data_IF_718992622267
#
_entry.id   IF_718992622267
#
_cell.length_a   1.000
_cell.length_b   1.000
_cell.length_c   1.000
_cell.angle_alpha   90.00
_cell.angle_beta   90.00
_cell.angle_gamma   90.00
#
_symmetry.space_group_name_H-M   'P 1'
#
loop_
_entity.id
_entity.type
_entity.pdbx_description
1 polymer ?
#
# COMPACT_ATOMS: atom_id res chain seq x y z
N UNK A 1 -16.18 21.07 4.96
CA UNK A 1 -14.69 20.73 4.66
C UNK A 1 -14.79 19.70 3.44
N UNK A 2 -14.51 20.07 2.00
CA UNK A 2 -14.67 19.48 0.87
C UNK A 2 -13.24 18.56 0.98
N UNK A 3 -14.38 17.30 1.07
CA UNK A 3 -13.67 15.88 0.96
C UNK A 3 -12.87 15.82 -0.47
N UNK A 4 -11.21 15.57 -0.34
CA UNK A 4 -10.60 14.84 -1.67
C UNK A 4 -10.53 13.51 -1.84
N UNK A 5 -10.87 12.92 -2.63
CA UNK A 5 -10.68 11.39 -3.07
C UNK A 5 -9.34 11.33 -3.29
N UNK A 6 -8.06 10.49 -2.92
CA UNK A 6 -6.92 10.53 -3.11
C UNK A 6 -6.65 8.81 -3.49
N UNK A 7 -5.59 8.23 -4.40
CA UNK A 7 -5.81 7.08 -4.60
C UNK A 7 -4.23 6.83 -4.71
N UNK A 8 -3.69 5.62 -3.93
CA UNK A 8 -2.08 4.83 -4.62
C UNK A 8 -2.73 3.80 -5.54
N UNK A 9 -2.82 3.83 -6.87
CA UNK A 9 -2.83 3.21 -7.36
C UNK A 9 -2.06 2.61 -9.01
N UNK A 10 -1.85 1.68 -9.41
CA UNK A 10 -1.51 1.09 -10.71
C UNK A 10 -0.66 -0.38 -10.83
N UNK A 11 -0.13 -1.16 -11.65
CA UNK A 11 0.09 -1.88 -12.07
C UNK A 11 1.90 -2.00 -12.18
N UNK A 12 2.59 -2.74 -11.10
CA UNK A 12 4.14 -2.35 -11.39
C UNK A 12 4.76 -3.63 -11.04
N UNK A 13 5.80 -3.94 -12.04
CA UNK A 13 6.71 -4.82 -11.78
C UNK A 13 7.53 -5.11 -10.09
N UNK A 14 7.32 -6.04 -9.77
CA UNK A 14 8.44 -5.78 -8.59
C UNK A 14 9.25 -7.46 -8.27
N UNK A 15 10.35 -7.06 -7.83
CA UNK A 15 11.67 -8.40 -7.29
C UNK A 15 11.40 -8.50 -5.67
N UNK A 16 11.67 -9.51 -5.65
CA UNK A 16 11.52 -9.64 -3.65
C UNK A 16 12.96 -9.87 -3.07
N UNK A 17 12.89 -9.56 -2.07
CA UNK A 17 13.99 -8.76 -0.93
C UNK A 17 14.00 -9.58 0.11
N UNK A 18 12.90 -11.22 0.08
CA UNK A 18 12.82 -11.26 1.04
C UNK A 18 11.64 -10.90 2.41
N UNK A 19 11.19 -11.42 3.50
CA UNK A 19 10.09 -11.36 4.32
C UNK A 19 10.35 -10.53 5.47
N UNK A 20 11.60 -10.10 5.46
CA UNK A 20 12.16 -9.17 6.71
C UNK A 20 12.05 -7.97 6.44
N UNK A 21 12.45 -7.63 5.01
CA UNK A 21 12.26 -5.81 4.85
C UNK A 21 11.80 -5.58 3.86
N UNK A 22 10.43 -4.40 3.86
CA UNK A 22 9.71 -4.19 2.59
C UNK A 22 10.73 -3.55 1.97
N UNK A 23 10.47 -3.68 0.65
CA UNK A 23 10.95 -3.06 -0.64
C UNK A 23 9.91 -1.88 -1.53
N UNK A 24 10.31 -0.73 -1.56
CA UNK A 24 9.82 0.17 -2.48
C UNK A 24 8.99 -0.24 -3.53
N UNK A 25 7.91 0.27 -3.91
CA UNK A 25 6.97 0.00 -5.08
C UNK A 25 7.10 0.46 -6.17
N UNK A 26 7.15 1.61 -6.09
CA UNK A 26 7.33 2.71 -6.93
C UNK A 26 7.30 3.92 -6.11
N UNK A 27 7.80 5.12 -6.70
CA UNK A 27 7.81 6.82 -6.22
C UNK A 27 6.17 6.88 -6.30
N UNK A 28 5.62 6.52 -7.07
CA UNK A 28 3.86 7.22 -6.99
C UNK A 28 2.74 6.92 -6.46
N UNK A 29 3.27 5.85 -5.79
CA UNK A 29 2.90 5.02 -4.39
C UNK A 29 3.45 5.79 -3.03
N UNK A 30 3.69 6.77 -3.00
CA UNK A 30 4.16 7.17 -1.83
C UNK A 30 4.00 8.87 -2.01
N UNK A 31 3.43 9.66 -0.79
CA UNK A 31 2.99 10.91 -0.49
C UNK A 31 3.57 11.57 0.29
N UNK A 32 3.12 12.97 0.95
CA UNK A 32 3.12 13.77 2.11
C UNK A 32 1.52 13.98 1.98
N UNK A 33 1.24 13.73 3.60
CA UNK A 33 -0.31 13.82 3.67
C UNK A 33 0.14 15.28 4.25
N UNK A 34 -1.12 17.15 3.34
CA UNK A 34 -0.79 17.91 3.34
C UNK A 34 -0.50 18.28 5.04
N UNK A 35 0.04 19.65 5.64
CA UNK A 35 0.07 19.89 6.77
C UNK A 35 -1.60 20.45 6.54
N UNK A 36 -2.25 20.29 8.57
CA UNK A 36 -3.16 20.57 8.56
C UNK A 36 -4.54 19.26 7.78
N UNK A 37 -4.23 19.13 7.08
CA UNK A 37 -5.63 17.80 6.77
C UNK A 37 -5.61 16.52 7.39
N UNK A 38 -6.36 15.44 7.17
CA UNK A 38 -6.56 14.53 7.94
C UNK A 38 -7.25 13.38 6.71
N UNK A 39 -6.10 12.29 6.26
CA UNK A 39 -5.69 11.38 5.17
C UNK A 39 -6.72 10.02 5.82
N UNK A 40 -7.58 9.71 5.61
CA UNK A 40 -8.68 8.84 5.76
C UNK A 40 -8.63 7.53 4.66
N UNK A 41 -7.84 6.15 5.12
CA UNK A 41 -8.00 4.69 4.00
C UNK A 41 -9.26 4.51 4.35
N UNK A 42 -9.70 3.95 3.10
CA UNK A 42 -11.19 3.84 3.17
C UNK A 42 -10.83 2.04 3.02
N UNK A 43 -10.01 1.88 1.19
CA UNK A 43 -10.30 0.07 0.96
C UNK A 43 -8.58 0.21 0.33
N UNK A 44 -8.19 -1.50 0.38
CA UNK A 44 -7.40 -1.46 -0.55
C UNK A 44 -7.83 -2.98 -1.26
N UNK A 45 -7.23 -2.60 -2.88
CA UNK A 45 -7.64 -3.24 -3.41
C UNK A 45 -6.19 -3.79 -4.01
N UNK A 46 -6.09 -5.38 -3.54
CA UNK A 46 -4.47 -5.23 -4.73
C UNK A 46 -4.66 -7.23 -5.31
N UNK A 47 -3.84 -7.17 -6.41
CA UNK A 47 -3.49 -8.42 -7.03
C UNK A 47 -1.95 -8.28 -7.00
N UNK A 48 -1.79 -9.66 -6.90
CA UNK A 48 -0.44 -10.57 -7.39
C UNK A 48 -0.32 -11.54 -8.05
N UNK A 49 0.53 -11.59 -9.74
CA UNK A 49 0.68 -12.48 -10.52
C UNK A 49 1.51 -13.71 -10.21
N UNK A 50 2.47 -13.37 -9.29
CA UNK A 50 3.47 -14.66 -8.95
C UNK A 50 2.67 -16.03 -8.62
N UNK A 51 3.69 -16.85 -8.31
CA UNK A 51 3.66 -18.32 -7.82
C UNK A 51 3.53 -18.13 -6.29
N UNK A 52 3.71 -16.92 -5.63
CA UNK A 52 4.13 -17.27 -3.91
C UNK A 52 3.31 -16.35 -3.15
N UNK A 53 3.46 -16.41 -2.37
CA UNK A 53 3.03 -14.96 -1.13
C UNK A 53 3.55 -13.81 -1.51
N UNK A 54 2.86 -12.42 -1.58
CA UNK A 54 3.22 -11.36 -1.85
C UNK A 54 2.58 -10.31 -0.41
N UNK A 55 3.05 -9.60 0.16
CA UNK A 55 2.18 -8.53 0.91
C UNK A 55 2.48 -7.36 0.58
N UNK A 56 1.56 -6.60 0.22
CA UNK A 56 1.35 -5.06 0.16
C UNK A 56 1.38 -4.74 1.47
N UNK A 57 2.11 -3.55 2.06
CA UNK A 57 1.97 -2.98 3.49
C UNK A 57 2.08 -1.50 3.26
N UNK A 58 1.26 -0.84 4.50
CA UNK A 58 0.53 0.36 4.23
C UNK A 58 1.97 1.07 5.10
N UNK A 59 2.58 1.83 5.04
CA UNK A 59 3.62 2.57 6.08
C UNK A 59 3.41 3.78 6.02
N UNK A 60 3.39 4.21 7.02
CA UNK A 60 3.41 5.98 7.93
C UNK A 60 4.67 6.08 8.54
N UNK A 61 5.69 7.52 7.50
CA UNK A 61 6.94 7.39 8.19
C UNK A 61 7.95 6.43 8.36
N UNK A 62 7.92 5.38 7.60
CA UNK A 62 8.64 4.04 7.82
C UNK A 62 7.97 3.27 8.56
N UNK A 63 7.02 3.02 9.39
CA UNK A 63 6.72 2.31 10.51
C UNK A 63 5.63 1.71 10.01
N UNK A 64 5.40 0.24 9.45
CA UNK A 64 4.30 -0.46 9.10
C UNK A 64 2.93 0.17 9.53
N UNK A 65 1.99 0.11 9.10
CA UNK A 65 0.44 0.04 9.71
C UNK A 65 -0.44 -0.66 9.64
N UNK A 66 -0.68 -1.35 8.31
CA UNK A 66 -1.03 -2.27 7.87
C UNK A 66 -1.12 -3.45 6.71
N UNK A 67 -1.35 -4.41 6.69
CA UNK A 67 -0.57 -5.46 5.67
C UNK A 67 -1.73 -5.96 4.79
N UNK A 68 -1.64 -6.35 3.99
CA UNK A 68 -2.31 -6.69 2.72
C UNK A 68 -1.98 -8.08 2.22
N UNK A 69 -2.12 -9.43 2.54
CA UNK A 69 -1.16 -10.45 2.37
C UNK A 69 -1.97 -11.13 0.81
N UNK A 70 -1.53 -11.34 -0.19
CA UNK A 70 -2.34 -11.99 -1.65
C UNK A 70 -1.59 -13.13 -1.59
N UNK A 71 -1.96 -14.43 -1.71
CA UNK A 71 -1.48 -15.41 -1.98
C UNK A 71 -1.09 -15.56 -3.63
N UNK A 72 -0.61 -16.80 -4.15
CA UNK A 72 -0.45 -17.17 -5.21
C UNK A 72 -0.76 -17.00 -6.23
N UNK A 73 -0.85 -16.00 -7.11
CA UNK A 73 -1.64 -15.59 -8.46
C UNK A 73 -3.34 -15.11 -7.91
N UNK A 74 -3.48 -15.13 -6.50
CA UNK A 74 -4.00 -14.31 -6.45
C UNK A 74 -4.69 -12.79 -5.98
N UNK A 75 -5.98 -12.67 -5.08
CA UNK A 75 -6.12 -11.20 -5.05
C UNK A 75 -6.56 -10.81 -3.50
N UNK A 76 -6.85 -9.47 -3.31
CA UNK A 76 -7.79 -9.37 -2.09
C UNK A 76 -8.51 -7.87 -2.43
N UNK A 77 -9.43 -8.09 -1.71
CA UNK A 77 -10.50 -6.88 -1.19
C UNK A 77 -10.48 -6.67 -0.13
N UNK A 78 -10.19 -5.65 0.87
CA UNK A 78 -10.03 -5.29 2.20
C UNK A 78 -10.38 -3.76 2.40
N UNK A 79 -11.91 -3.44 3.06
CA UNK A 79 -12.29 -2.43 3.85
C UNK A 79 -11.51 -2.15 4.94
N UNK A 80 -11.07 -0.82 4.98
CA UNK A 80 -10.12 -0.38 6.15
C UNK A 80 -10.75 0.57 7.00
N UNK A 81 -12.06 -0.09 7.52
CA UNK A 81 -12.87 0.79 8.32
C UNK A 81 -12.28 0.69 9.74
N UNK A 82 -11.44 0.01 9.60
CA UNK A 82 -10.62 0.15 11.44
C UNK A 82 -9.52 0.89 11.37
N UNK A 83 -8.99 1.19 10.49
CA UNK A 83 -7.48 1.96 10.23
C UNK A 83 -7.23 2.94 11.01
N UNK A 84 -6.42 3.32 11.19
CA UNK A 84 -6.18 4.61 12.37
C UNK A 84 -5.70 5.82 11.30
N UNK A 85 -6.81 7.41 11.19
CA UNK A 85 -6.10 8.24 10.31
C UNK A 85 -4.97 8.89 10.47
N UNK A 86 -4.72 9.40 9.30
CA UNK A 86 -3.16 9.82 9.56
C UNK A 86 -3.15 11.24 9.13
N UNK A 87 -2.50 11.81 9.94
CA UNK A 87 -2.35 13.42 10.69
C UNK A 87 -1.34 14.12 9.37
N UNK A 88 -1.90 15.20 8.93
CA UNK A 88 -1.09 16.12 8.28
C UNK A 88 0.74 16.21 8.35
N UNK A 89 1.23 16.59 7.66
CA UNK A 89 3.24 16.34 7.65
C UNK A 89 3.43 14.84 7.58
N UNK A 90 2.90 13.72 7.80
CA UNK A 90 3.27 12.46 7.74
C UNK A 90 3.17 11.91 6.15
N UNK A 91 4.29 11.04 5.79
CA UNK A 91 4.59 10.69 5.03
C UNK A 91 3.73 9.16 4.59
N UNK A 92 3.26 9.03 3.46
CA UNK A 92 2.49 7.20 3.53
C UNK A 92 2.99 7.47 2.08
N UNK A 93 3.14 5.54 2.52
CA UNK A 93 3.65 4.74 1.08
C UNK A 93 3.27 3.07 1.25
N UNK A 94 3.00 3.01 0.03
CA UNK A 94 2.92 1.45 -0.16
C UNK A 94 4.11 0.95 -0.29
N UNK A 95 4.53 -0.43 0.24
CA UNK A 95 5.54 -1.16 0.01
C UNK A 95 5.38 -3.20 0.15
N UNK A 96 6.38 -3.68 -0.37
CA UNK A 96 5.82 -4.99 -0.84
C UNK A 96 6.97 -6.00 0.21
N UNK A 97 6.55 -6.87 0.78
CA UNK A 97 7.73 -7.99 0.93
C UNK A 97 7.11 -9.34 0.15
N UNK A 98 8.45 -9.76 -0.62
CA UNK A 98 8.13 -11.22 -1.55
C UNK A 98 9.34 -11.67 -0.94
N UNK A 99 9.11 -13.06 -1.00
CA UNK A 99 10.44 -13.52 -0.80
C UNK A 99 11.78 -13.84 -1.80
N UNK A 100 12.59 -13.36 -1.40
CA UNK A 100 14.07 -13.26 -2.30
C UNK A 100 14.00 -14.36 -3.85
N UNK A 101 14.09 -13.65 -5.15
CA UNK A 101 13.96 -13.82 -6.58
C UNK A 101 12.58 -14.51 -6.67
N UNK A 102 11.61 -13.76 -6.10
CA UNK A 102 10.53 -13.75 -6.15
C UNK A 102 10.00 -12.75 -7.27
N UNK A 103 9.62 -12.51 -8.25
CA UNK A 103 9.32 -11.10 -9.47
C UNK A 103 7.98 -11.60 -10.09
N UNK A 104 7.26 -10.64 -10.27
CA UNK A 104 5.96 -10.89 -10.71
C UNK A 104 5.39 -9.06 -10.98
N UNK A 105 4.37 -8.87 -10.89
CA UNK A 105 3.77 -8.00 -11.13
C UNK A 105 2.68 -7.72 -9.83
N UNK A 106 2.54 -6.58 -9.41
CA UNK A 106 1.17 -6.31 -8.15
C UNK A 106 0.95 -5.59 -8.71
N UNK A 107 -0.78 -5.48 -8.60
CA UNK A 107 -1.60 -4.66 -8.71
C UNK A 107 -2.01 -3.77 -7.40
N UNK A 108 -2.61 -2.85 -7.47
CA UNK A 108 -2.23 -2.03 -6.49
C UNK A 108 -3.61 -0.97 -6.42
N UNK A 109 -4.55 -0.86 -5.45
CA UNK A 109 -5.47 0.17 -5.88
C UNK A 109 -6.11 0.52 -4.11
N UNK A 110 -5.58 1.57 -3.75
CA UNK A 110 -5.83 2.18 -2.43
C UNK A 110 -6.30 3.19 -2.70
N UNK A 111 -7.92 3.55 -2.01
CA UNK A 111 -8.16 4.26 -1.95
C UNK A 111 -8.48 5.33 -0.53
N UNK A 112 -8.64 6.33 -0.54
CA UNK A 112 -8.53 7.40 0.51
C UNK A 112 -9.40 8.65 0.54
N UNK A 113 -9.89 9.06 1.54
CA UNK A 113 -10.13 10.80 1.30
C UNK A 113 -9.48 11.66 2.56
N UNK A 114 -9.00 12.37 1.71
CA UNK A 114 -8.45 13.99 2.97
C UNK A 114 -9.23 14.43 2.72
N UNK A 115 -8.95 15.52 4.02
CA UNK A 115 -9.98 16.75 4.34
C UNK A 115 -9.66 17.57 5.22
#
# INVERSE_FOLDING_TARGET
>A
MISKNIFLQGVFPFEGAGLSTPVTIHSDLARVVPDGAINQPLYFRGGNTSAELVTVVLVRDGVPMRYFPMGAKGDVNVPLRVVEDIEGGSMIELRLFAEAGVNGSVVVDLGMVEH
#
